data_IF_928484823124
#
_entry.id   IF_928484823124
#
_cell.length_a   1.000
_cell.length_b   1.000
_cell.length_c   1.000
_cell.angle_alpha   90.00
_cell.angle_beta   90.00
_cell.angle_gamma   90.00
#
_symmetry.space_group_name_H-M   'P 1'
#
loop_
_entity.id
_entity.type
_entity.pdbx_description
1 polymer ?
#
# COMPACT_ATOMS: atom_id res chain seq x y z
N UNK A 1 -22.57 -7.38 -16.11
CA UNK A 1 -21.18 -8.14 -15.70
C UNK A 1 -20.19 -7.26 -15.85
N UNK A 2 -18.86 -7.36 -15.08
CA UNK A 2 -17.64 -6.66 -15.99
C UNK A 2 -16.87 -8.18 -16.09
N UNK A 3 -16.76 -7.63 -17.45
CA UNK A 3 -16.08 -9.30 -18.40
C UNK A 3 -14.60 -8.92 -19.11
N UNK A 4 -13.85 -7.51 -18.07
CA UNK A 4 -12.64 -7.03 -19.20
C UNK A 4 -11.24 -6.89 -17.94
N UNK A 5 -11.37 -8.12 -17.31
CA UNK A 5 -10.90 -7.85 -15.81
C UNK A 5 -9.04 -8.55 -16.78
N UNK A 6 -8.94 -8.50 -17.47
CA UNK A 6 -7.51 -9.17 -18.19
C UNK A 6 -7.03 -7.83 -18.35
N UNK A 7 -7.46 -6.86 -18.87
CA UNK A 7 -7.02 -5.37 -18.75
C UNK A 7 -7.16 -4.99 -17.79
N UNK A 8 -8.05 -4.83 -16.77
CA UNK A 8 -7.61 -4.23 -15.23
C UNK A 8 -8.64 -4.98 -14.17
N UNK A 9 -8.08 -5.06 -13.42
CA UNK A 9 -9.33 -5.89 -11.97
C UNK A 9 -10.21 -4.92 -11.45
N UNK A 10 -11.37 -5.19 -10.64
CA UNK A 10 -11.99 -4.40 -9.64
C UNK A 10 -11.06 -4.32 -8.52
N UNK A 11 -11.29 -3.46 -7.93
CA UNK A 11 -10.40 -3.28 -6.46
C UNK A 11 -11.34 -3.73 -5.20
N UNK A 12 -10.81 -5.03 -4.14
CA UNK A 12 -11.76 -5.25 -3.24
C UNK A 12 -11.58 -4.27 -1.99
N UNK A 13 -12.70 -3.80 -1.40
CA UNK A 13 -12.74 -3.34 -0.57
C UNK A 13 -11.11 -3.00 0.57
N UNK A 14 -10.64 -4.36 0.97
CA UNK A 14 -9.11 -4.08 1.48
C UNK A 14 -8.30 -3.01 1.38
N UNK A 15 -8.06 -3.22 -0.51
CA UNK A 15 -7.34 -2.94 -0.92
C UNK A 15 -7.78 -1.36 -0.81
N UNK A 16 -8.77 -1.03 -0.99
CA UNK A 16 -9.29 0.37 -1.04
C UNK A 16 -8.87 1.12 0.24
N UNK A 17 -9.24 0.23 1.40
CA UNK A 17 -9.47 1.02 2.54
C UNK A 17 -7.91 1.26 3.03
N UNK A 18 -7.19 0.28 2.62
CA UNK A 18 -5.79 0.59 2.95
C UNK A 18 -4.80 2.13 2.47
N UNK A 19 -5.39 1.85 1.01
CA UNK A 19 -4.87 2.96 0.35
C UNK A 19 -5.48 4.60 1.08
N UNK A 20 -6.46 4.15 1.22
CA UNK A 20 -7.59 5.27 2.07
C UNK A 20 -6.78 5.90 3.66
N UNK A 21 -6.36 4.82 3.84
CA UNK A 21 -6.20 5.05 5.66
C UNK A 21 -4.75 5.36 5.40
N UNK A 22 -3.93 5.10 4.97
CA UNK A 22 -2.30 5.76 4.39
C UNK A 22 -2.63 7.21 4.08
N UNK A 23 -3.28 7.28 2.89
CA UNK A 23 -3.58 8.96 2.97
C UNK A 23 -4.12 10.06 3.16
N UNK A 24 -4.99 9.65 4.16
CA UNK A 24 -5.35 10.23 5.21
C UNK A 24 -4.41 10.55 6.60
N UNK A 25 -4.21 9.49 7.06
CA UNK A 25 -3.75 9.53 8.18
C UNK A 25 -2.31 8.97 8.26
N UNK A 26 -1.53 8.38 7.69
CA UNK A 26 0.02 8.58 7.39
C UNK A 26 0.69 8.25 6.21
N UNK A 27 0.20 9.41 5.68
CA UNK A 27 0.90 9.48 4.38
C UNK A 27 2.35 10.41 4.73
N UNK A 28 3.31 9.76 3.99
CA UNK A 28 4.68 10.02 4.22
C UNK A 28 5.95 9.76 3.37
N UNK A 29 6.60 10.40 3.34
CA UNK A 29 7.75 9.85 2.33
C UNK A 29 8.39 8.43 2.92
N UNK A 30 8.79 7.60 1.88
CA UNK A 30 9.44 6.05 2.58
C UNK A 30 10.95 6.56 2.59
N UNK A 31 11.73 7.22 2.11
CA UNK A 31 12.90 7.92 1.69
C UNK A 31 14.13 9.07 2.49
N UNK A 32 13.67 8.90 3.89
CA UNK A 32 14.27 9.67 4.86
C UNK A 32 13.62 10.84 5.57
N UNK A 33 12.94 10.66 6.52
CA UNK A 33 12.16 11.81 7.21
C UNK A 33 12.48 10.84 8.96
N UNK A 34 13.04 11.82 9.89
CA UNK A 34 13.36 11.69 11.32
C UNK A 34 11.99 11.53 12.01
N UNK A 35 10.80 11.90 11.39
CA UNK A 35 9.29 11.46 12.27
C UNK A 35 8.80 10.49 11.77
N UNK A 36 8.18 10.30 12.96
CA UNK A 36 7.60 8.67 13.47
C UNK A 36 6.72 8.23 12.53
N UNK A 37 5.76 9.25 11.49
CA UNK A 37 5.33 9.12 10.38
C UNK A 37 6.04 8.49 9.23
N UNK A 38 7.46 8.97 9.06
CA UNK A 38 7.89 8.63 7.95
C UNK A 38 8.59 7.29 8.13
N UNK A 39 8.83 6.92 9.44
CA UNK A 39 9.79 5.23 10.16
C UNK A 39 8.58 4.73 10.04
N UNK A 40 7.29 4.50 10.20
CA UNK A 40 6.02 3.79 10.00
C UNK A 40 5.44 3.40 8.61
N UNK A 41 5.38 4.70 7.35
CA UNK A 41 5.34 4.88 6.33
C UNK A 41 6.49 3.95 5.38
N UNK A 42 7.67 3.56 5.95
CA UNK A 42 8.90 3.15 5.08
C UNK A 42 8.32 1.31 6.02
N UNK A 43 8.27 1.23 7.26
CA UNK A 43 8.01 -0.39 7.86
C UNK A 43 6.84 -0.76 6.71
N UNK A 44 5.88 -0.14 6.77
CA UNK A 44 4.79 -0.80 5.56
C UNK A 44 4.97 -1.22 4.59
N UNK A 45 5.86 -0.07 3.33
CA UNK A 45 6.12 -0.31 2.20
C UNK A 45 7.52 -1.21 2.62
N UNK A 46 8.21 -1.67 3.11
CA UNK A 46 9.13 -2.80 3.47
C UNK A 46 8.51 -4.09 3.29
N UNK A 47 7.49 -4.10 4.21
CA UNK A 47 6.53 -5.42 5.25
C UNK A 47 5.70 -5.90 3.72
N UNK A 48 5.61 -4.79 2.52
CA UNK A 48 5.01 -4.67 1.72
C UNK A 48 5.63 -5.57 0.47
N UNK A 49 6.92 -5.31 0.37
CA UNK A 49 8.00 -5.54 -0.45
C UNK A 49 8.41 -7.33 -0.16
N UNK A 50 8.67 -6.94 1.58
CA UNK A 50 9.03 -8.63 1.75
C UNK A 50 7.46 -9.82 1.16
N UNK A 51 6.30 -9.17 1.92
CA UNK A 51 5.14 -10.26 1.19
C UNK A 51 5.15 -10.54 -0.26
N UNK A 52 5.01 -9.41 -1.15
CA UNK A 52 5.63 -9.86 -2.54
C UNK A 52 6.61 -10.69 -2.79
N UNK A 53 7.39 -10.05 -2.65
CA UNK A 53 8.90 -11.39 -2.64
C UNK A 53 8.36 -12.75 -2.18
N UNK A 54 7.42 -12.90 -0.90
CA UNK A 54 7.54 -14.89 -0.44
C UNK A 54 6.21 -14.98 -1.13
N UNK A 55 5.34 -14.37 -2.16
CA UNK A 55 4.25 -14.24 -2.79
C UNK A 55 4.42 -15.24 -4.48
N UNK A 56 6.02 -14.51 -5.08
CA UNK A 56 6.41 -14.94 -6.58
C UNK A 56 7.66 -15.97 -5.82
#
# INVERSE_FOLDING_TARGET
>A
MYLDSAATTQKPQCVINVISHYYSAQNANVHRGSHSLTANATSQFEAARERVASFI
#
